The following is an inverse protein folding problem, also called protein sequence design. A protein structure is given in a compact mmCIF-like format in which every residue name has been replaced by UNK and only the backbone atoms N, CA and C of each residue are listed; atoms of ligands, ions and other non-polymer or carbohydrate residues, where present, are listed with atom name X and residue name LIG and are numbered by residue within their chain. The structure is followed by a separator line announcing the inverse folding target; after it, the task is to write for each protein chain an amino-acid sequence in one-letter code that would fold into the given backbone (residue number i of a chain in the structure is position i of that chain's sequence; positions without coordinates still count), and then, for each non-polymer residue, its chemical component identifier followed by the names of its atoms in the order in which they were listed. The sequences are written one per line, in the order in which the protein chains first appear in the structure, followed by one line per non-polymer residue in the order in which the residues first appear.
data_IF_072468421167
#
_entry.id   IF_072468421167
#
_cell.length_a   1.000
_cell.length_b   1.000
_cell.length_c   1.000
_cell.angle_alpha   90.00
_cell.angle_beta   90.00
_cell.angle_gamma   90.00
#
_symmetry.space_group_name_H-M   'P 1'
#
loop_
_entity.id
_entity.type
_entity.pdbx_description
1 polymer ?
#
# COMPACT_ATOMS: atom_id res chain seq x y z
N UNK A 1 11.01 16.92 -13.12
CA UNK A 1 10.61 15.68 -13.15
C UNK A 1 10.68 14.39 -11.56
N UNK A 2 11.38 14.67 -10.92
CA UNK A 2 11.65 13.93 -9.76
C UNK A 2 10.98 14.09 -8.84
N UNK A 3 10.32 15.40 -8.79
CA UNK A 3 9.64 15.83 -7.48
C UNK A 3 8.10 15.05 -7.69
N UNK A 4 7.86 14.76 -8.72
CA UNK A 4 6.65 14.66 -9.27
C UNK A 4 6.24 13.21 -9.07
N UNK A 5 7.07 11.90 -9.45
CA UNK A 5 7.27 11.10 -9.07
C UNK A 5 7.34 10.34 -7.85
N UNK A 6 8.18 11.39 -6.43
CA UNK A 6 7.65 11.37 -5.31
C UNK A 6 6.57 11.27 -4.61
N UNK A 7 6.05 12.35 -5.57
CA UNK A 7 4.56 12.76 -4.91
C UNK A 7 3.67 11.67 -5.21
N UNK A 8 3.79 10.90 -6.04
CA UNK A 8 2.93 9.86 -6.77
C UNK A 8 3.35 8.84 -5.60
N UNK A 9 5.05 8.36 -5.31
CA UNK A 9 4.65 7.27 -4.77
C UNK A 9 4.57 7.24 -3.32
N UNK A 10 4.89 8.31 -2.40
CA UNK A 10 3.99 8.59 -1.17
C UNK A 10 2.50 8.86 -1.33
N UNK A 11 1.50 9.27 -2.37
CA UNK A 11 0.81 9.03 -2.18
C UNK A 11 -0.07 7.37 -2.35
N UNK A 12 1.02 6.54 -3.23
CA UNK A 12 0.53 5.83 -3.17
C UNK A 12 0.74 4.31 -1.89
N UNK A 13 1.99 4.89 -1.04
CA UNK A 13 2.06 4.13 -0.10
C UNK A 13 1.05 4.47 0.98
N UNK A 14 0.28 5.93 0.98
CA UNK A 14 -0.83 6.06 1.99
C UNK A 14 -1.75 5.33 1.84
N UNK A 15 -2.18 5.30 0.19
CA UNK A 15 -3.33 4.74 0.00
C UNK A 15 -3.25 3.32 0.49
N UNK A 16 -2.49 2.17 0.19
CA UNK A 16 -1.80 1.29 0.42
C UNK A 16 -2.23 0.76 1.79
N UNK A 17 -1.26 1.70 2.49
CA UNK A 17 -1.53 1.72 4.56
C UNK A 17 -2.87 1.45 4.69
N UNK A 18 -3.77 2.78 4.08
CA UNK A 18 -5.24 2.67 4.16
C UNK A 18 -6.05 1.50 3.68
N UNK A 19 -5.92 0.92 3.17
CA UNK A 19 -6.68 -0.10 2.21
C UNK A 19 -6.24 -1.55 3.14
N UNK A 20 -5.03 -1.56 3.81
CA UNK A 20 -4.93 -2.79 4.63
C UNK A 20 -5.30 -2.51 5.83
N UNK A 21 -5.36 -1.81 6.28
CA UNK A 21 -6.06 -1.45 7.94
C UNK A 21 -7.05 -1.29 7.67
N UNK A 22 -8.14 -0.83 6.66
CA UNK A 22 -9.65 -1.12 6.02
C UNK A 22 -9.76 -2.34 6.27
N UNK A 23 -9.31 -3.55 5.67
CA UNK A 23 -9.05 -4.73 5.38
C UNK A 23 -8.78 -5.75 6.52
N UNK A 24 -8.02 -5.78 7.55
CA UNK A 24 -7.30 -6.06 8.23
C UNK A 24 -8.67 -5.42 9.59
N UNK A 25 -9.14 -4.72 9.28
CA UNK A 25 -10.37 -4.29 10.35
C UNK A 25 -11.55 -5.09 10.22
N UNK A 26 -11.44 -5.64 8.85
CA UNK A 26 -12.86 -6.41 8.26
C UNK A 26 -12.91 -7.63 8.45
N UNK A 27 -11.34 -8.22 8.73
CA UNK A 27 -10.81 -9.52 9.25
C UNK A 27 -10.84 -10.10 10.31
N UNK A 28 -10.59 -9.20 11.66
CA UNK A 28 -10.69 -9.47 13.00
C UNK A 28 -11.73 -8.89 13.51
N UNK A 29 -12.16 -10.16 13.87
CA UNK A 29 -13.83 -9.51 15.20
C UNK A 29 -13.08 -9.35 16.39
N UNK A 30 -12.05 -8.90 16.87
CA UNK A 30 -11.53 -9.34 18.15
C UNK A 30 -10.72 -8.50 18.71
N UNK A 31 -9.32 -8.08 17.86
CA UNK A 31 -7.96 -7.26 18.37
C UNK A 31 -7.38 -6.63 16.78
N UNK A 32 -7.20 -5.29 17.18
CA UNK A 32 -6.29 -4.85 16.64
C UNK A 32 -4.98 -5.30 16.26
N UNK A 33 -4.80 -5.52 14.79
CA UNK A 33 -3.63 -6.38 13.96
C UNK A 33 -2.76 -5.11 13.78
N UNK A 34 -1.54 -5.14 14.44
CA UNK A 34 -0.62 -4.26 14.31
C UNK A 34 0.27 -4.81 13.40
N UNK A 35 0.37 -3.63 12.03
CA UNK A 35 0.96 -4.23 11.13
C UNK A 35 2.57 -3.74 10.93
N UNK A 36 3.30 -4.38 10.75
CA UNK A 36 4.55 -4.66 10.53
C UNK A 36 5.32 -3.14 9.78
N UNK A 37 5.69 -2.34 9.67
CA UNK A 37 6.03 -1.31 9.79
C UNK A 37 6.78 -1.63 8.08
N UNK A 38 7.95 -2.63 7.65
CA UNK A 38 8.35 -3.89 6.84
C UNK A 38 7.75 -3.89 5.62
N UNK A 39 6.32 -4.88 6.38
CA UNK A 39 5.79 -5.71 5.53
C UNK A 39 4.66 -4.29 5.18
N UNK A 40 4.33 -2.79 5.15
CA UNK A 40 3.65 -1.88 4.40
C UNK A 40 4.63 -1.69 3.22
N UNK A 41 6.27 -1.36 3.38
CA UNK A 41 6.73 -0.69 2.73
C UNK A 41 6.73 -2.36 1.64
N UNK A 42 7.22 -3.40 1.76
CA UNK A 42 7.06 -4.34 0.57
C UNK A 42 5.60 -4.19 0.02
N UNK A 43 4.33 -4.39 1.07
CA UNK A 43 3.42 -3.99 -0.10
C UNK A 43 3.39 -2.90 -1.15
N UNK A 44 3.56 -1.62 -0.67
CA UNK A 44 3.75 -0.70 -1.16
C UNK A 44 4.47 -0.91 -2.51
N UNK A 45 5.39 -1.45 -2.37
CA UNK A 45 6.28 -2.24 -3.30
C UNK A 45 5.68 -2.90 -4.43
N UNK A 46 5.02 -3.98 -4.15
CA UNK A 46 4.30 -4.75 -4.45
C UNK A 46 3.04 -4.45 -5.34
N UNK A 47 2.26 -3.39 -4.57
CA UNK A 47 1.27 -2.65 -5.62
C UNK A 47 1.92 -1.83 -6.43
N UNK A 48 2.95 -1.31 -6.39
CA UNK A 48 3.24 -0.28 -7.82
C UNK A 48 3.72 -1.02 -9.10
N UNK A 49 4.24 -2.13 -8.64
CA UNK A 49 4.16 -3.29 -9.47
C UNK A 49 3.72 -4.15 -10.28
N UNK A 50 2.32 -4.25 -9.49
CA UNK A 50 1.26 -4.61 -9.84
C UNK A 50 0.45 -3.88 -10.59
N UNK A 51 0.23 -2.61 -10.37
CA UNK A 51 -0.56 -1.52 -11.33
C UNK A 51 0.59 -1.22 -12.31
N UNK A 52 1.46 -1.04 -12.27
CA UNK A 52 2.21 -1.30 -13.96
C UNK A 52 2.15 -2.15 -14.43
N UNK A 53 2.50 -3.63 -14.06
CA UNK A 53 2.01 -4.92 -14.65
C UNK A 53 0.64 -4.89 -15.70
N UNK A 54 -0.78 -4.09 -14.52
CA UNK A 54 -1.74 -3.83 -15.21
C UNK A 54 -2.16 -2.46 -16.63
N UNK A 55 -1.36 -1.48 -15.73
CA UNK A 55 -1.32 -0.80 -17.35
C UNK A 55 -0.77 -0.89 -18.37
N UNK A 56 0.41 -1.71 -18.23
CA UNK A 56 0.90 -2.32 -19.58
C UNK A 56 0.55 -3.21 -20.69
N UNK A 57 -0.68 -3.31 -20.08
CA UNK A 57 -1.74 -4.38 -21.04
C UNK A 57 -2.63 -3.07 -21.56
#
# INVERSE_FOLDING_TARGET
MAKAASEEEELSKAIVRKVVKDKLARSSDQDEINVHKDALLDLSESARIFVHYLSAT
#
